data_IF_841646667511
#
_entry.id   IF_841646667511
#
_cell.length_a   1.000
_cell.length_b   1.000
_cell.length_c   1.000
_cell.angle_alpha   90.00
_cell.angle_beta   90.00
_cell.angle_gamma   90.00
#
_symmetry.space_group_name_H-M   'P 1'
#
loop_
_entity.id
_entity.type
_entity.pdbx_description
1 polymer ?
#
# COMPACT_ATOMS: atom_id res chain seq x y z
N UNK A 1 -16.06 -1.90 -47.62
CA UNK A 1 -15.86 -1.07 -46.91
C UNK A 1 -15.00 -1.66 -45.34
N UNK A 2 -14.10 -1.41 -45.15
CA UNK A 2 -13.92 -1.75 -43.64
C UNK A 2 -14.56 -0.34 -42.72
N UNK A 3 -15.41 -1.11 -41.80
CA UNK A 3 -15.91 -0.45 -41.19
C UNK A 3 -15.08 0.24 -39.36
N UNK A 4 -15.39 1.44 -39.32
CA UNK A 4 -14.14 1.15 -38.55
C UNK A 4 -14.70 0.97 -36.58
N UNK A 5 -13.64 0.71 -36.34
CA UNK A 5 -14.30 0.45 -34.90
C UNK A 5 -13.49 1.72 -33.69
N UNK A 6 -14.51 1.93 -32.84
CA UNK A 6 -13.50 3.66 -32.20
C UNK A 6 -13.47 3.18 -30.87
N UNK A 7 -12.05 3.06 -30.37
CA UNK A 7 -12.05 3.19 -28.94
C UNK A 7 -11.95 3.77 -28.34
N UNK A 8 -13.13 4.39 -27.46
CA UNK A 8 -13.31 5.54 -27.18
C UNK A 8 -12.82 5.71 -25.40
N UNK A 9 -11.94 4.85 -24.66
CA UNK A 9 -12.03 4.98 -23.83
C UNK A 9 -11.08 3.68 -23.19
N UNK A 10 -10.03 3.48 -22.81
CA UNK A 10 -9.08 2.45 -21.87
C UNK A 10 -9.25 2.36 -20.99
N UNK A 11 -9.57 1.53 -20.01
CA UNK A 11 -8.94 1.20 -18.18
C UNK A 11 -7.87 0.58 -18.34
N UNK A 12 -6.89 0.67 -17.43
CA UNK A 12 -6.22 -0.11 -17.14
C UNK A 12 -6.07 -0.13 -15.45
N UNK A 13 -5.98 -1.61 -15.43
CA UNK A 13 -6.14 -2.19 -13.92
C UNK A 13 -4.98 -2.64 -13.34
N UNK A 14 -4.43 -2.33 -12.15
CA UNK A 14 -3.23 -3.10 -11.57
C UNK A 14 -3.71 -4.24 -11.02
N UNK A 15 -3.54 -5.66 -11.41
CA UNK A 15 -3.63 -6.77 -10.13
C UNK A 15 -2.66 -7.00 -9.60
N UNK A 16 -2.69 -7.17 -8.27
CA UNK A 16 -1.84 -7.19 -7.28
C UNK A 16 -1.28 -5.77 -6.59
N UNK A 17 -1.81 -5.81 -5.12
CA UNK A 17 -0.97 -4.92 -4.25
C UNK A 17 -0.43 -5.39 -3.42
N UNK A 18 0.88 -5.95 -4.09
CA UNK A 18 2.07 -6.49 -2.97
C UNK A 18 3.28 -5.56 -2.36
N UNK A 19 2.44 -5.10 -1.28
CA UNK A 19 2.83 -4.53 -0.06
C UNK A 19 2.48 -4.71 0.85
N UNK A 20 3.75 -5.42 1.48
CA UNK A 20 4.08 -5.12 3.22
C UNK A 20 5.15 -3.61 2.48
N UNK A 21 3.74 -2.64 2.38
CA UNK A 21 4.72 -1.23 2.35
C UNK A 21 5.81 -0.73 2.94
N UNK A 22 6.60 -1.15 3.31
CA UNK A 22 7.82 -1.23 3.98
C UNK A 22 8.58 -0.27 3.55
N UNK A 23 8.33 1.13 3.52
CA UNK A 23 9.44 2.11 4.07
C UNK A 23 9.90 2.28 5.22
N UNK A 24 10.92 1.28 4.75
CA UNK A 24 12.37 2.29 5.53
C UNK A 24 13.57 1.07 4.94
N UNK A 25 14.84 1.97 4.43
CA UNK A 25 16.15 1.07 4.32
C UNK A 25 16.98 0.38 3.19
N UNK A 26 17.10 1.23 2.40
CA UNK A 26 18.70 1.28 1.95
C UNK A 26 19.36 -0.32 1.11
N UNK A 27 18.55 -1.06 0.51
CA UNK A 27 18.76 -1.73 -0.67
C UNK A 27 17.97 -2.15 -1.69
N UNK A 28 18.54 -2.25 -2.77
CA UNK A 28 17.85 -2.27 -3.85
C UNK A 28 17.18 -3.66 -3.45
N UNK A 29 16.02 -3.97 -3.45
CA UNK A 29 15.36 -4.92 -3.05
C UNK A 29 15.15 -6.05 -4.66
N UNK A 30 15.78 -6.18 -4.84
CA UNK A 30 15.73 -7.66 -5.59
C UNK A 30 14.97 -8.64 -4.71
N UNK A 31 14.07 -9.05 -4.52
CA UNK A 31 12.86 -10.05 -4.14
C UNK A 31 14.27 -11.20 -3.98
N UNK A 32 14.59 -11.28 -2.38
CA UNK A 32 15.05 -12.21 -2.02
C UNK A 32 13.89 -12.84 -0.95
N UNK A 33 13.44 -14.01 -1.32
CA UNK A 33 12.95 -15.27 -0.63
C UNK A 33 13.90 -16.38 -0.68
N UNK A 34 14.75 -16.52 0.11
CA UNK A 34 16.48 -17.20 0.29
C UNK A 34 15.66 -17.84 1.48
N UNK A 35 14.63 -18.19 2.16
CA UNK A 35 14.91 -19.78 2.97
C UNK A 35 15.31 -20.91 2.76
N UNK A 36 16.25 -21.43 3.25
CA UNK A 36 17.04 -22.51 2.93
C UNK A 36 16.46 -23.52 2.68
N UNK A 37 16.41 -23.90 1.13
CA UNK A 37 15.77 -24.93 1.04
C UNK A 37 16.61 -26.29 -0.28
N UNK A 38 17.20 -27.22 0.49
CA UNK A 38 17.85 -27.96 0.26
C UNK A 38 18.15 -28.76 -0.76
N UNK A 39 18.95 -28.09 -2.10
CA UNK A 39 19.86 -28.15 -3.21
C UNK A 39 19.27 -29.42 -3.98
N UNK A 40 18.00 -29.81 -4.87
CA UNK A 40 18.06 -31.16 -5.74
C UNK A 40 17.63 -30.08 -7.41
N UNK A 41 17.95 -30.77 -8.34
CA UNK A 41 18.24 -30.44 -9.75
C UNK A 41 16.90 -30.29 -10.38
N UNK A 42 16.69 -28.90 -10.48
CA UNK A 42 16.42 -28.12 -11.92
C UNK A 42 16.49 -26.57 -11.64
N UNK A 43 17.18 -25.85 -13.14
CA UNK A 43 16.57 -24.38 -12.34
C UNK A 43 15.36 -24.20 -12.28
N UNK A 44 15.53 -23.72 -10.53
CA UNK A 44 14.09 -23.57 -10.10
C UNK A 44 13.62 -21.88 -10.38
N UNK A 45 12.87 -21.92 -11.32
CA UNK A 45 12.18 -20.23 -11.62
C UNK A 45 12.22 -19.33 -10.27
N UNK A 46 13.38 -18.24 -10.12
CA UNK A 46 13.62 -17.77 -8.75
C UNK A 46 12.31 -16.79 -8.44
N UNK A 47 11.52 -15.86 -9.29
CA UNK A 47 11.03 -15.02 -9.30
C UNK A 47 9.98 -15.04 -10.06
N UNK A 48 8.72 -14.74 -10.56
CA UNK A 48 7.57 -13.84 -11.50
C UNK A 48 7.54 -12.74 -11.26
N UNK A 49 8.09 -11.55 -12.14
CA UNK A 49 7.47 -10.60 -12.67
C UNK A 49 6.26 -10.30 -12.75
N UNK A 50 5.06 -10.74 -12.45
CA UNK A 50 3.61 -11.13 -12.63
C UNK A 50 3.89 -11.42 -14.55
N UNK A 51 2.46 -11.63 -14.72
CA UNK A 51 1.80 -12.33 -16.63
C UNK A 51 1.86 -11.52 -16.86
N UNK A 52 1.87 -11.60 -18.43
CA UNK A 52 1.19 -10.41 -19.26
C UNK A 52 -0.10 -10.67 -19.41
N UNK A 53 -0.89 -9.94 -18.96
CA UNK A 53 -2.61 -10.23 -18.68
C UNK A 53 -2.79 -10.29 -20.55
N UNK A 54 -3.68 -10.54 -21.48
CA UNK A 54 -4.31 -10.36 -22.42
C UNK A 54 -5.20 -8.96 -22.06
N UNK A 55 -5.42 -8.62 -22.93
CA UNK A 55 -6.53 -7.08 -23.06
C UNK A 55 -8.10 -7.64 -23.16
N UNK A 56 -9.32 -7.39 -22.64
CA UNK A 56 -9.92 -7.75 -22.46
C UNK A 56 -11.19 -6.32 -22.38
N UNK A 57 -12.58 -7.07 -22.64
CA UNK A 57 -13.77 -5.75 -22.48
C UNK A 57 -14.21 -5.25 -21.66
N UNK A 58 -14.98 -4.75 -21.01
CA UNK A 58 -15.27 -4.16 -19.97
C UNK A 58 -16.85 -5.10 -19.93
N UNK A 59 -17.29 -4.83 -21.28
CA UNK A 59 -18.64 -5.81 -21.21
C UNK A 59 -18.31 -6.98 -22.79
N UNK A 60 -18.08 -8.74 -22.67
CA UNK A 60 -18.22 -9.34 -23.37
C UNK A 60 -18.94 -9.05 -25.25
N UNK A 61 -18.42 -8.82 -25.90
CA UNK A 61 -19.03 -8.34 -27.44
C UNK A 61 -18.84 -9.54 -28.18
N UNK A 62 -19.35 -10.57 -28.71
CA UNK A 62 -19.11 -12.15 -29.78
C UNK A 62 -18.48 -11.08 -30.78
N UNK A 63 -19.37 -9.93 -31.56
CA UNK A 63 -18.66 -9.42 -32.63
C UNK A 63 -17.64 -8.61 -32.91
N UNK A 64 -17.05 -8.61 -30.99
CA UNK A 64 -15.45 -8.11 -31.39
C UNK A 64 -14.45 -8.93 -31.35
N UNK A 65 -13.76 -9.14 -32.48
CA UNK A 65 -12.31 -9.90 -32.61
C UNK A 65 -11.33 -9.49 -32.31
N UNK A 66 -9.87 -10.27 -31.83
CA UNK A 66 -8.78 -9.31 -31.62
C UNK A 66 -7.22 -10.82 -31.99
N UNK A 67 -6.81 -9.91 -32.83
CA UNK A 67 -5.57 -10.25 -33.20
C UNK A 67 -4.35 -9.57 -32.26
N UNK A 68 -3.59 -10.80 -31.05
CA UNK A 68 -2.91 -10.63 -30.20
C UNK A 68 -1.13 -10.82 -30.80
N UNK A 69 -0.51 -9.72 -30.65
CA UNK A 69 1.04 -9.73 -31.36
C UNK A 69 2.02 -9.19 -29.86
N UNK A 70 3.02 -9.86 -29.15
CA UNK A 70 3.76 -9.88 -28.28
C UNK A 70 5.27 -10.21 -28.97
N UNK A 71 5.94 -8.80 -28.68
CA UNK A 71 7.43 -9.18 -28.36
C UNK A 71 7.60 -8.41 -27.12
N UNK A 72 8.92 -10.01 -27.10
CA UNK A 72 10.05 -9.57 -25.64
C UNK A 72 11.14 -9.07 -26.41
N UNK A 73 11.89 -8.04 -25.78
CA UNK A 73 13.11 -7.69 -26.06
C UNK A 73 13.76 -7.68 -24.47
N UNK A 74 15.19 -8.93 -24.50
CA UNK A 74 15.75 -9.06 -23.69
C UNK A 74 17.28 -8.47 -23.95
N UNK A 75 17.43 -7.05 -24.33
CA UNK A 75 18.69 -6.79 -24.73
C UNK A 75 19.34 -6.03 -23.33
N UNK A 76 20.51 -5.89 -23.52
CA UNK A 76 21.15 -5.69 -21.94
C UNK A 76 21.04 -4.47 -21.84
N UNK A 77 21.01 -3.49 -20.57
CA UNK A 77 20.21 -2.26 -20.74
C UNK A 77 21.46 -1.21 -20.26
N UNK A 78 23.13 -1.89 -20.76
CA UNK A 78 24.03 -0.80 -20.80
C UNK A 78 25.16 -2.17 -20.95
N UNK A 79 26.30 -1.64 -21.97
CA UNK A 79 27.58 -2.45 -22.45
C UNK A 79 28.30 -3.36 -21.18
N UNK A 80 27.91 -2.55 -20.18
CA UNK A 80 28.62 -3.00 -19.05
C UNK A 80 27.82 -4.37 -18.30
N UNK A 81 26.55 -4.45 -18.76
CA UNK A 81 25.59 -4.98 -18.35
C UNK A 81 25.97 -6.20 -18.49
N UNK A 82 25.98 -7.86 -17.99
CA UNK A 82 26.13 -9.32 -17.78
C UNK A 82 25.00 -9.83 -17.64
N UNK A 83 23.75 -9.31 -17.46
CA UNK A 83 22.59 -9.75 -17.44
C UNK A 83 21.29 -9.38 -17.32
N UNK A 84 20.07 -9.39 -17.64
CA UNK A 84 19.03 -8.93 -17.59
C UNK A 84 18.33 -9.34 -16.87
N UNK A 85 17.74 -8.37 -16.06
CA UNK A 85 16.48 -8.54 -14.85
C UNK A 85 14.97 -8.02 -15.69
N UNK A 86 14.17 -9.51 -16.25
CA UNK A 86 13.15 -9.05 -17.02
C UNK A 86 12.88 -8.74 -18.73
N UNK A 87 11.99 -7.94 -19.28
CA UNK A 87 12.35 -7.92 -20.56
C UNK A 87 11.53 -6.75 -21.33
N UNK A 88 11.84 -5.47 -21.88
CA UNK A 88 11.09 -4.48 -22.45
C UNK A 88 9.87 -5.33 -23.08
N UNK A 89 8.32 -4.92 -22.74
CA UNK A 89 7.19 -5.78 -23.57
C UNK A 89 6.47 -5.34 -24.38
N UNK A 90 6.65 -5.60 -25.17
CA UNK A 90 5.21 -4.51 -26.72
C UNK A 90 3.99 -5.63 -26.66
N UNK A 91 3.20 -5.37 -26.55
CA UNK A 91 1.76 -5.85 -26.43
C UNK A 91 0.76 -5.31 -27.44
N UNK A 92 0.74 -6.07 -28.14
CA UNK A 92 -0.30 -5.03 -29.36
C UNK A 92 -1.45 -6.02 -30.30
N UNK A 93 -2.67 -5.39 -30.39
CA UNK A 93 -3.70 -5.74 -30.60
C UNK A 93 -4.38 -5.00 -31.84
N UNK A 94 -4.75 -5.85 -32.78
CA UNK A 94 -5.81 -5.67 -34.03
C UNK A 94 -6.86 -6.05 -33.62
N UNK A 95 -8.05 -4.92 -33.29
CA UNK A 95 -9.25 -5.18 -33.10
C UNK A 95 -10.47 -5.22 -34.15
N UNK A 96 -11.07 -6.37 -34.69
CA UNK A 96 -12.13 -5.83 -35.71
C UNK A 96 -13.58 -6.35 -35.17
N UNK A 97 -14.33 -4.87 -35.58
CA UNK A 97 -15.62 -4.91 -35.59
C UNK A 97 -16.34 -6.02 -36.82
N UNK A 98 -17.02 -7.26 -36.48
CA UNK A 98 -17.35 -7.89 -37.92
C UNK A 98 -18.99 -7.28 -37.53
N UNK A 99 -19.26 -6.53 -36.73
CA UNK A 99 -21.34 -6.29 -36.96
C UNK A 99 -21.17 -5.35 -37.98
N UNK A 100 -22.61 -4.93 -38.17
CA UNK A 100 -23.16 -4.00 -39.43
C UNK A 100 -23.14 -2.72 -38.81
N UNK A 101 -22.88 -2.72 -37.58
CA UNK A 101 -22.59 -0.91 -37.11
C UNK A 101 -21.66 -0.46 -36.66
N UNK A 102 -21.38 0.83 -36.43
CA UNK A 102 -20.37 1.61 -35.12
C UNK A 102 -20.48 0.68 -34.08
N UNK A 103 -19.89 0.96 -33.69
CA UNK A 103 -18.89 0.73 -32.30
C UNK A 103 -18.15 1.47 -31.49
N UNK A 104 -18.80 1.80 -30.58
CA UNK A 104 -18.11 2.04 -29.28
C UNK A 104 -17.41 1.27 -28.14
N UNK A 105 -15.96 0.72 -27.71
CA UNK A 105 -16.25 -0.09 -26.55
C UNK A 105 -15.22 0.54 -26.10
N UNK A 106 -14.91 0.02 -24.33
CA UNK A 106 -14.16 0.05 -23.85
C UNK A 106 -13.48 -1.53 -23.43
N UNK A 107 -11.93 -1.40 -23.40
CA UNK A 107 -11.11 -2.26 -23.62
C UNK A 107 -10.79 -1.98 -22.42
N UNK A 108 -10.01 -3.06 -21.03
CA UNK A 108 -9.16 -3.34 -20.59
C UNK A 108 -7.87 -3.76 -20.56
N UNK A 109 -7.37 -3.17 -19.63
CA UNK A 109 -5.96 -3.86 -19.96
C UNK A 109 -5.03 -4.00 -19.05
N UNK A 110 -5.24 -5.31 -18.45
CA UNK A 110 -4.64 -5.94 -17.12
C UNK A 110 -3.25 -5.76 -16.91
N UNK A 111 -2.22 -5.24 -15.69
CA UNK A 111 -1.03 -6.06 -15.65
C UNK A 111 -1.02 -5.25 -13.97
N UNK A 112 0.18 -6.53 -13.88
CA UNK A 112 1.00 -6.72 -12.52
C UNK A 112 1.87 -5.75 -12.28
N UNK A 113 1.54 -4.87 -10.94
CA UNK A 113 2.52 -4.05 -10.10
C UNK A 113 2.31 -3.78 -9.09
N UNK A 114 2.99 -2.93 -8.56
CA UNK A 114 2.61 -1.81 -7.33
C UNK A 114 2.79 -0.87 -7.00
N UNK A 115 2.36 -0.33 -5.69
CA UNK A 115 2.02 1.25 -6.16
C UNK A 115 3.68 2.10 -6.14
N UNK A 116 4.38 1.71 -5.15
CA UNK A 116 6.03 1.85 -5.06
C UNK A 116 6.52 2.46 -6.69
N UNK A 117 6.22 0.75 -7.30
CA UNK A 117 6.78 1.14 -8.65
C UNK A 117 6.07 1.17 -9.88
N UNK A 118 4.72 1.82 -9.51
CA UNK A 118 4.18 2.37 -10.45
C UNK A 118 4.11 3.16 -11.64
N UNK A 119 5.07 3.89 -11.08
CA UNK A 119 5.63 5.23 -12.45
C UNK A 119 6.31 4.28 -13.39
N UNK A 120 7.51 3.16 -13.28
CA UNK A 120 7.62 2.20 -13.62
C UNK A 120 7.27 1.19 -14.58
N UNK A 121 6.24 0.46 -14.03
CA UNK A 121 5.38 -0.55 -14.55
C UNK A 121 4.14 0.00 -15.35
N UNK A 122 4.07 1.36 -15.01
CA UNK A 122 2.63 1.57 -15.55
C UNK A 122 2.53 1.57 -17.23
N UNK A 123 1.84 0.52 -18.32
CA UNK A 123 1.81 0.52 -19.66
C UNK A 123 1.75 1.93 -20.42
N UNK A 124 2.77 1.83 -21.28
CA UNK A 124 2.55 2.95 -22.48
C UNK A 124 1.59 2.55 -23.34
N UNK A 125 0.80 3.54 -23.65
CA UNK A 125 -0.30 2.89 -24.28
C UNK A 125 -0.50 3.71 -25.64
N UNK A 126 -0.68 3.06 -26.97
CA UNK A 126 -1.38 3.94 -27.79
C UNK A 126 -2.21 3.05 -29.16
N UNK A 127 -3.05 4.14 -29.05
CA UNK A 127 -4.50 3.61 -29.80
C UNK A 127 -4.20 3.94 -31.55
N UNK A 128 -4.02 3.58 -32.33
CA UNK A 128 -4.05 4.14 -33.67
C UNK A 128 -2.99 4.93 -33.98
N UNK A 129 -1.96 4.78 -33.42
CA UNK A 129 -1.00 6.42 -32.97
C UNK A 129 -1.06 6.77 -32.26
N UNK A 130 -2.37 7.04 -31.71
CA UNK A 130 -2.61 8.46 -30.48
C UNK A 130 -2.43 7.99 -29.17
N UNK A 131 -1.99 9.14 -28.20
CA UNK A 131 -2.10 8.28 -26.86
C UNK A 131 -3.17 8.83 -26.23
N UNK A 132 -3.94 7.78 -25.68
CA UNK A 132 -5.15 7.42 -24.62
C UNK A 132 -4.72 8.57 -23.67
N UNK A 133 -5.98 8.79 -22.48
CA UNK A 133 -5.90 9.13 -21.43
C UNK A 133 -6.73 7.89 -20.77
N UNK A 134 -6.14 6.98 -20.09
CA UNK A 134 -6.60 6.05 -19.41
C UNK A 134 -6.98 6.26 -18.18
N UNK A 135 -8.34 5.43 -17.68
CA UNK A 135 -8.60 5.36 -16.30
C UNK A 135 -7.90 4.22 -15.61
N UNK A 136 -6.96 4.69 -14.44
CA UNK A 136 -6.35 3.60 -13.74
C UNK A 136 -7.50 2.96 -12.49
N UNK A 137 -7.45 1.59 -12.59
CA UNK A 137 -7.95 0.69 -11.27
C UNK A 137 -6.99 -0.38 -10.60
N UNK A 138 -7.11 0.36 -9.36
CA UNK A 138 -6.36 -0.79 -8.49
C UNK A 138 -6.94 -2.70 -8.14
N UNK A 139 -6.59 -3.45 -8.22
CA UNK A 139 -7.07 -4.45 -8.12
C UNK A 139 -7.00 -4.51 -6.30
N UNK A 140 -7.85 -5.53 -5.54
CA UNK A 140 -7.97 -5.78 -4.38
C UNK A 140 -6.64 -6.20 -3.68
N UNK A 141 -6.58 -6.67 -2.45
CA UNK A 141 -5.55 -6.87 -1.72
C UNK A 141 -5.64 -8.45 -1.96
N UNK A 142 -4.52 -9.45 -1.85
CA UNK A 142 -4.89 -10.76 -2.59
C UNK A 142 -4.38 -11.27 -1.40
N UNK A 143 -5.36 -12.48 -1.09
CA UNK A 143 -5.55 -13.20 0.48
C UNK A 143 -3.88 -13.85 0.74
N UNK A 144 -3.15 -13.78 -0.31
CA UNK A 144 -2.16 -14.52 -0.13
C UNK A 144 -0.88 -13.31 -0.97
N UNK A 145 0.51 -13.69 -0.91
CA UNK A 145 1.17 -13.40 -1.90
C UNK A 145 1.51 -14.40 -2.90
N UNK A 146 1.50 -13.27 -3.96
CA UNK A 146 1.82 -13.85 -5.53
C UNK A 146 3.27 -14.18 -5.55
N UNK A 147 3.88 -15.34 -5.72
CA UNK A 147 4.91 -15.87 -6.44
C UNK A 147 5.06 -16.58 -7.43
N UNK A 148 4.10 -16.98 -8.04
CA UNK A 148 3.78 -18.32 -9.01
C UNK A 148 2.71 -17.94 -10.04
N UNK A 149 2.55 -18.15 -11.24
CA UNK A 149 1.39 -18.63 -12.66
C UNK A 149 0.17 -19.09 -11.71
N UNK A 150 0.36 -19.83 -11.09
CA UNK A 150 -0.84 -21.14 -10.36
C UNK A 150 -1.67 -19.65 -9.30
N UNK A 151 -0.84 -19.07 -8.65
CA UNK A 151 -1.45 -17.80 -7.61
C UNK A 151 -2.10 -16.59 -8.87
N UNK A 152 -1.44 -16.56 -9.96
CA UNK A 152 -2.41 -15.31 -10.74
C UNK A 152 -3.66 -16.06 -11.38
N UNK A 153 -3.55 -17.45 -11.33
CA UNK A 153 -4.97 -18.18 -12.00
C UNK A 153 -5.42 -18.24 -11.24
N UNK A 154 -5.17 -18.72 -9.91
CA UNK A 154 -6.51 -18.62 -8.86
C UNK A 154 -6.79 -17.73 -8.79
N UNK A 155 -6.52 -16.38 -7.98
CA UNK A 155 -6.65 -15.29 -8.08
C UNK A 155 -7.90 -14.67 -9.29
N UNK A 156 -7.53 -15.18 -10.78
CA UNK A 156 -8.67 -14.35 -11.35
C UNK A 156 -9.60 -15.48 -12.16
N UNK A 157 -9.33 -16.95 -11.35
CA UNK A 157 -10.40 -17.82 -12.18
C UNK A 157 -11.42 -17.91 -12.34
N UNK A 158 -12.38 -16.97 -11.39
CA UNK A 158 -13.44 -16.74 -11.29
C UNK A 158 -14.18 -15.51 -11.71
N UNK A 159 -12.89 -14.34 -11.72
CA UNK A 159 -13.14 -12.86 -12.41
C UNK A 159 -13.60 -12.09 -11.42
N UNK A 160 -13.37 -12.76 -9.81
CA UNK A 160 -14.11 -12.06 -8.61
C UNK A 160 -13.47 -10.88 -8.88
N UNK A 161 -12.20 -11.14 -9.16
CA UNK A 161 -11.07 -9.67 -8.03
C UNK A 161 -11.08 -8.83 -9.51
N UNK A 162 -11.25 -9.00 -10.63
CA UNK A 162 -11.28 -8.03 -11.99
C UNK A 162 -12.95 -7.10 -11.42
N UNK A 163 -13.86 -8.12 -10.80
CA UNK A 163 -15.20 -7.59 -10.53
C UNK A 163 -14.76 -6.37 -9.68
N UNK A 164 -14.08 -6.80 -8.15
CA UNK A 164 -13.85 -5.91 -7.46
C UNK A 164 -13.12 -5.04 -7.25
N UNK A 165 -12.31 -4.91 -8.39
CA UNK A 165 -10.85 -3.76 -8.86
C UNK A 165 -12.32 -2.43 -9.39
N UNK A 166 -13.41 -2.81 -9.71
CA UNK A 166 -14.01 -1.80 -10.07
C UNK A 166 -15.24 -0.98 -9.22
N UNK A 167 -15.46 -2.17 -7.78
CA UNK A 167 -16.33 -1.63 -6.68
C UNK A 167 -15.59 -0.16 -5.94
N UNK A 168 -16.53 -0.09 -5.17
CA UNK A 168 -16.08 1.53 -4.22
C UNK A 168 -15.17 0.80 -3.33
N UNK A 169 -14.09 1.30 -2.45
CA UNK A 169 -13.53 1.26 -1.84
C UNK A 169 -14.75 1.19 -0.42
N UNK A 170 -14.54 0.51 0.94
CA UNK A 170 -14.55 0.39 1.96
C UNK A 170 -14.61 1.60 2.45
N UNK A 171 -15.68 2.32 2.95
CA UNK A 171 -15.79 3.35 3.64
C UNK A 171 -16.08 2.83 5.66
N UNK A 172 -14.30 3.26 6.17
CA UNK A 172 -14.54 3.19 7.66
C UNK A 172 -15.37 4.19 8.12
N UNK A 173 -16.43 4.23 8.53
CA UNK A 173 -17.36 4.93 8.86
C UNK A 173 -17.50 4.82 10.52
N UNK A 174 -16.44 4.02 11.18
CA UNK A 174 -16.90 3.83 12.67
C UNK A 174 -16.19 4.89 13.30
N UNK A 175 -16.74 5.26 14.58
CA UNK A 175 -16.64 6.38 15.58
C UNK A 175 -14.91 6.01 15.85
N UNK A 176 -14.18 6.86 16.03
CA UNK A 176 -12.53 6.42 16.96
C UNK A 176 -12.47 7.29 17.66
N UNK A 177 -11.62 7.16 19.03
CA UNK A 177 -11.22 8.12 19.61
C UNK A 177 -9.70 8.46 19.10
N UNK A 178 -9.39 9.36 19.03
CA UNK A 178 -7.91 10.04 18.59
C UNK A 178 -7.75 11.23 19.63
N UNK A 179 -6.04 11.01 20.03
CA UNK A 179 -5.18 11.58 20.91
C UNK A 179 -4.18 11.94 20.00
N UNK A 180 -4.37 13.47 19.82
CA UNK A 180 -2.86 13.99 19.52
C UNK A 180 -2.28 14.81 20.14
N UNK A 181 -1.09 14.25 19.49
CA UNK A 181 0.23 15.22 20.33
C UNK A 181 0.47 16.24 19.79
N UNK A 182 0.84 17.89 20.62
CA UNK A 182 1.52 18.52 20.09
C UNK A 182 2.41 19.44 20.97
N UNK A 183 2.72 20.42 20.44
CA UNK A 183 3.58 21.43 21.38
C UNK A 183 4.29 21.13 22.30
N UNK A 184 5.61 20.19 21.36
CA UNK A 184 6.33 19.67 21.76
C UNK A 184 8.06 20.10 22.95
N UNK A 185 8.40 19.52 23.66
CA UNK A 185 9.14 20.08 24.42
C UNK A 185 9.93 18.98 25.08
N UNK A 186 11.47 19.31 24.83
CA UNK A 186 12.58 18.70 25.51
C UNK A 186 13.51 19.56 25.59
N UNK A 187 14.54 19.38 26.74
CA UNK A 187 15.74 19.81 26.89
C UNK A 187 16.44 19.68 25.49
N UNK A 188 17.26 20.88 25.09
CA UNK A 188 18.10 21.35 24.10
C UNK A 188 19.18 20.40 23.72
N UNK A 189 20.16 19.63 24.87
CA UNK A 189 21.11 19.04 25.03
C UNK A 189 20.85 17.44 24.64
N UNK A 190 19.83 17.29 24.61
CA UNK A 190 19.40 15.41 24.04
C UNK A 190 18.39 15.72 22.84
N UNK A 191 19.34 15.66 22.11
CA UNK A 191 19.14 15.17 20.48
C UNK A 191 17.65 13.66 20.17
N UNK A 192 18.22 12.51 20.93
CA UNK A 192 17.25 11.99 20.62
C UNK A 192 16.01 11.93 22.31
N UNK A 193 15.92 12.68 23.06
CA UNK A 193 14.70 12.96 24.06
C UNK A 193 13.54 12.61 23.27
N UNK A 194 12.93 11.47 24.22
CA UNK A 194 11.95 10.55 23.67
C UNK A 194 10.63 10.59 24.69
N UNK A 195 9.26 11.25 24.14
CA UNK A 195 7.95 11.17 24.94
C UNK A 195 7.71 9.87 25.00
N UNK A 196 6.93 9.13 25.80
CA UNK A 196 6.16 7.41 26.37
C UNK A 196 4.73 8.34 26.91
N UNK A 197 4.40 7.71 26.28
CA UNK A 197 2.72 7.22 26.93
C UNK A 197 2.27 6.03 27.12
N UNK A 198 2.06 5.71 28.55
CA UNK A 198 1.51 4.31 28.99
C UNK A 198 0.16 4.85 29.91
N UNK A 199 -0.35 3.33 29.37
CA UNK A 199 -1.79 3.43 29.53
C UNK A 199 -2.09 1.81 30.07
N UNK A 200 -3.20 1.92 30.30
CA UNK A 200 -4.06 -0.07 30.17
C UNK A 200 -5.36 -0.03 29.88
N UNK A 201 -5.45 -1.21 28.65
CA UNK A 201 -6.97 -1.37 27.87
C UNK A 201 -7.51 -2.73 28.43
N UNK A 202 -8.67 -3.45 28.02
CA UNK A 202 -8.91 -4.82 27.99
C UNK A 202 -8.82 -4.86 25.68
N UNK A 203 -7.77 -5.76 26.04
CA UNK A 203 -7.76 -6.08 24.62
C UNK A 203 -8.83 -7.05 23.54
N UNK A 204 -9.90 -7.13 24.28
CA UNK A 204 -10.97 -8.13 23.75
C UNK A 204 -11.78 -6.81 23.34
N UNK A 205 -11.50 -5.47 23.71
CA UNK A 205 -12.71 -4.58 23.96
C UNK A 205 -12.12 -3.42 22.94
N UNK A 206 -10.92 -3.13 23.16
CA UNK A 206 -10.05 -2.01 22.55
C UNK A 206 -9.16 -2.44 21.43
N UNK A 207 -8.61 -1.70 20.64
CA UNK A 207 -8.04 -1.63 19.65
C UNK A 207 -7.06 -0.42 19.40
N UNK A 208 -5.81 -0.15 19.35
CA UNK A 208 -4.98 0.75 19.59
C UNK A 208 -4.15 1.04 17.92
N UNK A 209 -4.12 1.93 16.91
CA UNK A 209 -3.42 2.40 16.04
C UNK A 209 -2.38 3.62 16.49
N UNK A 210 -1.77 3.61 16.13
CA UNK A 210 -0.62 4.50 15.97
C UNK A 210 -0.12 5.01 14.89
N UNK A 211 0.19 6.57 14.34
CA UNK A 211 0.69 7.40 13.63
C UNK A 211 1.49 7.92 14.04
N UNK A 212 3.15 8.02 13.69
CA UNK A 212 4.40 8.81 13.81
C UNK A 212 4.98 7.91 15.35
N UNK A 213 4.63 7.19 16.03
CA UNK A 213 5.56 6.34 16.55
C UNK A 213 6.36 5.59 16.30
N UNK A 214 7.33 5.52 17.58
CA UNK A 214 8.85 4.51 17.16
C UNK A 214 8.95 3.51 17.79
N UNK A 215 8.30 3.30 19.17
CA UNK A 215 8.49 2.13 19.76
C UNK A 215 7.27 2.09 20.63
N UNK A 216 7.07 0.55 20.97
CA UNK A 216 6.00 0.49 21.60
C UNK A 216 6.55 -1.07 22.88
N UNK A 217 5.80 -1.32 23.45
CA UNK A 217 5.53 -2.25 24.92
C UNK A 217 4.09 -2.54 24.70
N UNK A 218 3.97 -3.60 24.46
CA UNK A 218 2.41 -4.49 24.80
C UNK A 218 2.82 -5.83 25.62
N UNK A 219 1.68 -6.14 26.56
CA UNK A 219 1.92 -6.76 27.84
C UNK A 219 0.19 -7.15 27.50
N UNK A 220 0.71 -8.95 27.98
CA UNK A 220 -0.35 -10.02 28.00
C UNK A 220 -1.56 -8.97 29.33
N UNK A 221 -1.48 -8.54 30.16
CA UNK A 221 -2.19 -7.91 31.06
C UNK A 221 -2.73 -6.19 31.13
N UNK A 222 -2.87 -6.31 29.30
CA UNK A 222 -3.55 -5.22 28.86
C UNK A 222 -3.09 -3.68 29.13
N UNK A 223 -1.56 -3.66 29.38
CA UNK A 223 -0.74 -2.50 29.52
C UNK A 223 0.05 -2.82 28.16
N UNK A 224 0.06 -0.79 28.15
CA UNK A 224 0.49 -0.61 26.72
C UNK A 224 1.77 0.71 27.40
N UNK A 225 2.75 0.75 26.49
CA UNK A 225 3.29 2.15 26.35
C UNK A 225 4.20 2.10 24.81
N UNK A 226 3.66 3.23 24.47
CA UNK A 226 4.33 3.53 23.02
C UNK A 226 5.24 5.10 23.42
N UNK A 227 6.02 5.39 22.86
CA UNK A 227 6.73 6.12 22.66
C UNK A 227 7.24 6.54 20.86
N UNK A 228 7.64 8.06 21.07
CA UNK A 228 8.28 8.69 20.09
C UNK A 228 9.42 9.41 20.69
N UNK A 229 10.56 9.86 19.31
CA UNK A 229 11.31 11.00 19.76
C UNK A 229 10.64 11.94 19.50
N UNK A 230 11.14 13.36 20.59
CA UNK A 230 10.17 14.31 20.66
C UNK A 230 11.19 14.85 19.14
N UNK A 231 10.22 15.76 18.26
CA UNK A 231 10.05 17.01 17.07
C UNK A 231 11.04 17.35 17.38
N UNK A 232 12.46 17.62 16.72
CA UNK A 232 13.22 18.87 16.68
C UNK A 232 13.21 19.58 15.62
N UNK A 233 12.79 19.46 14.78
CA UNK A 233 12.66 20.06 13.48
C UNK A 233 13.69 20.28 12.62
N UNK A 234 14.74 19.20 13.45
CA UNK A 234 15.89 19.28 12.23
C UNK A 234 16.38 17.99 11.41
N UNK A 235 15.37 16.90 12.19
CA UNK A 235 15.33 15.73 11.20
C UNK A 235 14.07 15.52 10.97
N UNK A 236 14.13 14.59 9.70
CA UNK A 236 13.07 14.15 9.14
C UNK A 236 11.74 13.11 9.43
N UNK A 237 11.63 13.70 10.67
CA UNK A 237 10.55 13.39 11.82
C UNK A 237 9.62 13.22 11.57
N UNK A 238 8.47 12.34 11.38
CA UNK A 238 7.43 13.10 11.02
C UNK A 238 6.75 14.02 12.60
N UNK A 239 5.76 15.74 12.78
CA UNK A 239 5.41 15.88 13.39
C UNK A 239 3.98 15.75 13.55
N UNK A 240 3.46 14.79 13.13
CA UNK A 240 2.01 14.24 13.44
C UNK A 240 2.45 12.87 14.26
N UNK A 241 1.71 13.19 15.29
CA UNK A 241 1.41 12.20 16.57
C UNK A 241 0.11 11.55 16.75
N UNK A 242 -0.49 10.38 16.24
CA UNK A 242 -1.59 9.93 16.56
C UNK A 242 -1.67 9.00 17.65
N UNK A 243 -2.62 8.50 18.31
CA UNK A 243 -3.10 7.38 18.85
C UNK A 243 -4.13 7.06 19.20
N UNK A 244 -4.38 6.59 17.59
CA UNK A 244 -6.06 6.34 17.64
C UNK A 244 -6.76 4.87 17.79
N UNK A 245 -8.06 5.34 19.01
CA UNK A 245 -8.38 3.90 19.78
C UNK A 245 -9.93 3.70 19.46
N UNK A 246 -10.10 2.49 18.48
CA UNK A 246 -10.84 2.32 18.52
C UNK A 246 -11.64 0.90 19.91
N UNK A 247 -12.81 1.29 19.72
CA UNK A 247 -13.98 0.40 21.23
C UNK A 247 -13.68 1.37 22.27
N UNK A 248 -13.14 0.75 23.55
CA UNK A 248 -13.18 1.18 24.31
C UNK A 248 -11.99 2.26 24.42
N UNK A 249 -12.81 3.78 25.20
CA UNK A 249 -11.60 4.32 25.27
C UNK A 249 -10.76 4.60 26.83
N UNK A 250 -9.80 5.48 26.52
CA UNK A 250 -8.63 5.35 27.68
C UNK A 250 -9.10 6.17 28.98
N UNK A 251 -9.43 5.15 29.72
CA UNK A 251 -9.99 5.75 31.23
C UNK A 251 -8.67 6.61 31.92
N UNK A 252 -7.15 5.93 31.89
CA UNK A 252 -6.55 7.03 32.69
C UNK A 252 -4.47 6.86 31.43
N UNK A 253 -3.87 7.57 31.23
CA UNK A 253 -2.59 7.69 31.24
C UNK A 253 -1.42 8.23 31.84
N UNK A 254 -0.16 8.21 31.50
CA UNK A 254 0.80 8.49 31.83
C UNK A 254 1.43 9.03 31.34
N UNK A 255 2.31 10.67 30.92
CA UNK A 255 3.24 10.70 30.38
C UNK A 255 4.96 10.93 30.98
N UNK A 256 5.91 10.17 30.15
CA UNK A 256 7.13 10.05 31.46
C UNK A 256 7.95 10.54 29.75
N UNK A 257 9.09 11.45 29.90
CA UNK A 257 10.19 11.72 29.23
C UNK A 257 11.53 10.39 29.51
N UNK A 258 12.02 10.32 28.74
CA UNK A 258 13.34 9.90 28.65
C UNK A 258 14.81 10.48 27.62
N UNK A 259 15.74 9.71 28.22
CA UNK A 259 16.79 11.15 27.82
C UNK A 259 17.33 10.19 26.06
N UNK A 260 16.99 9.11 25.88
CA UNK A 260 16.93 8.77 24.25
C UNK A 260 15.48 7.42 24.49
N UNK A 261 15.69 6.90 23.41
CA UNK A 261 14.56 5.74 22.83
C UNK A 261 14.77 4.77 23.92
N UNK A 262 15.12 4.23 24.90
CA UNK A 262 15.26 3.21 26.11
C UNK A 262 14.14 3.73 27.09
N UNK A 263 13.46 3.16 26.90
CA UNK A 263 12.09 3.72 27.81
C UNK A 263 12.59 2.76 28.73
N UNK A 264 13.82 2.59 29.78
CA UNK A 264 14.08 2.03 31.16
C UNK A 264 13.86 2.95 32.39
N UNK A 265 14.46 1.84 33.52
CA UNK A 265 14.52 3.21 34.65
C UNK A 265 16.14 3.47 35.00
N UNK A 266 15.92 5.09 35.13
CA UNK A 266 17.28 5.30 35.43
C UNK A 266 17.40 6.40 34.33
N UNK A 267 16.65 6.07 33.31
CA UNK A 267 16.54 7.21 31.59
C UNK A 267 15.90 7.91 31.47
N UNK A 268 15.04 8.24 32.81
CA UNK A 268 13.72 9.09 32.82
C UNK A 268 14.55 10.42 32.67
N UNK A 269 13.95 11.42 32.19
CA UNK A 269 14.29 12.62 31.74
C UNK A 269 12.88 13.64 32.28
N UNK A 270 13.44 14.58 33.10
CA UNK A 270 12.14 15.88 33.34
C UNK A 270 12.71 17.09 32.29
N UNK A 271 11.60 17.34 31.96
CA UNK A 271 11.40 18.76 31.25
C UNK A 271 11.16 18.13 29.46
N UNK A 272 10.52 17.28 29.36
CA UNK A 272 10.27 16.48 28.17
C UNK A 272 8.82 16.39 28.37
N UNK A 273 7.97 16.63 27.29
CA UNK A 273 6.38 17.22 27.58
C UNK A 273 6.02 17.42 26.09
N UNK A 274 4.67 16.83 26.09
CA UNK A 274 3.68 17.61 24.67
C UNK A 274 2.40 17.83 25.63
N UNK A 275 1.43 18.67 24.66
CA UNK A 275 0.36 18.74 24.76
C UNK A 275 -0.79 17.45 23.70
N UNK A 276 -1.68 16.78 24.99
CA UNK A 276 -2.46 15.56 24.62
C UNK A 276 -3.87 16.17 23.99
N UNK A 277 -4.49 16.18 23.05
CA UNK A 277 -5.57 16.51 22.77
C UNK A 277 -6.66 15.37 22.35
N UNK A 278 -7.91 15.20 23.37
CA UNK A 278 -8.79 14.36 22.48
C UNK A 278 -10.05 14.37 21.83
N UNK A 279 -10.10 13.96 21.08
CA UNK A 279 -11.44 14.43 20.18
C UNK A 279 -11.72 12.71 19.63
N UNK A 280 -13.42 12.85 19.17
CA UNK A 280 -13.96 11.68 18.45
C UNK A 280 -14.37 11.92 17.01
N UNK A 281 -13.58 11.10 16.53
CA UNK A 281 -13.81 11.78 14.82
C UNK A 281 -14.14 10.41 14.01
N UNK A 282 -14.41 10.08 12.52
CA UNK A 282 -14.77 9.02 12.14
C UNK A 282 -13.46 8.77 11.86
N UNK A 283 -13.24 7.26 11.44
CA UNK A 283 -11.79 6.49 11.12
C UNK A 283 -11.71 6.70 9.59
N UNK A 284 -12.45 7.33 8.57
CA UNK A 284 -11.97 7.50 7.06
C UNK A 284 -11.21 8.96 7.37
N UNK A 285 -12.03 9.71 8.12
CA UNK A 285 -11.54 11.21 8.16
C UNK A 285 -9.65 11.46 9.12
N UNK A 286 -9.77 10.40 9.74
CA UNK A 286 -8.20 10.11 9.78
C UNK A 286 -7.51 9.37 9.26
N UNK A 287 -7.50 8.98 8.48
CA UNK A 287 -7.24 7.99 7.68
C UNK A 287 -6.86 9.36 6.59
N UNK A 288 -7.40 9.62 6.14
CA UNK A 288 -7.37 10.73 4.79
C UNK A 288 -6.37 11.57 5.31
N UNK A 289 -6.24 12.02 6.59
CA UNK A 289 -5.47 13.30 6.82
C UNK A 289 -4.10 12.45 7.25
N UNK A 290 -3.85 11.64 7.50
CA UNK A 290 -2.59 10.42 7.99
C UNK A 290 -2.07 10.25 6.25
N UNK A 291 -2.65 9.99 5.33
CA UNK A 291 -2.27 9.83 3.82
C UNK A 291 -1.75 11.39 3.51
N UNK A 292 -2.75 11.98 3.83
CA UNK A 292 -2.36 13.62 3.09
C UNK A 292 -0.80 13.57 4.04
N UNK A 293 -0.64 13.46 5.40
CA UNK A 293 0.75 14.09 6.24
C UNK A 293 1.77 13.19 5.41
N UNK A 294 1.63 11.38 5.08
CA UNK A 294 2.38 10.78 4.36
C UNK A 294 3.12 11.23 2.88
N UNK A 295 1.73 11.64 2.01
CA UNK A 295 1.92 12.15 0.98
C UNK A 295 2.71 13.46 1.20
N UNK A 296 2.80 14.17 2.07
CA UNK A 296 2.97 15.84 2.01
C UNK A 296 4.87 15.56 2.47
N UNK A 297 4.72 14.47 3.47
CA UNK A 297 6.38 14.06 3.88
C UNK A 297 6.92 13.19 3.01
N UNK A 298 6.79 12.34 2.29
CA UNK A 298 7.41 11.57 1.36
C UNK A 298 7.66 11.61 -0.19
N UNK A 299 6.08 12.57 -0.57
CA UNK A 299 5.83 12.88 -1.91
C UNK A 299 6.12 14.00 -2.52
N UNK A 300 7.16 14.74 -2.09
CA UNK A 300 7.91 15.90 -2.43
C UNK A 300 8.83 15.54 -4.08
N UNK A 301 7.89 15.34 -5.00
CA UNK A 301 8.14 15.55 -6.36
C UNK A 301 8.45 14.65 -7.48
N UNK A 302 8.33 13.37 -7.08
CA UNK A 302 8.59 11.91 -7.53
C UNK A 302 8.20 10.75 -7.44
N UNK A 303 7.67 10.06 -6.75
CA UNK A 303 7.36 9.13 -5.85
C UNK A 303 6.29 8.00 -6.07
N UNK A 304 5.33 8.54 -5.79
CA UNK A 304 3.57 7.78 -6.18
C UNK A 304 3.34 8.67 -7.26
N UNK A 305 2.76 7.65 -7.77
CA UNK A 305 2.12 7.90 -9.54
C UNK A 305 0.76 7.59 -9.43
N UNK A 306 0.32 6.89 -8.24
CA UNK A 306 -1.01 6.56 -7.53
C UNK A 306 -2.01 7.71 -7.21
N UNK A 307 -3.06 7.97 -7.74
CA UNK A 307 -3.78 8.72 -7.02
C UNK A 307 -4.27 8.65 -5.05
N UNK A 308 -3.89 9.86 -4.77
CA UNK A 308 -4.49 9.75 -2.91
C UNK A 308 -5.13 8.89 -2.90
N UNK A 309 -6.91 9.41 -3.16
CA UNK A 309 -7.86 8.65 -3.39
C UNK A 309 -7.83 7.25 -3.74
N UNK A 310 -7.30 6.37 -4.69
CA UNK A 310 -6.85 4.96 -4.82
C UNK A 310 -6.13 4.40 -3.65
N UNK A 311 -4.60 5.49 -2.86
CA UNK A 311 -4.06 4.83 -1.72
C UNK A 311 -5.11 4.31 -0.76
N UNK A 312 -5.78 5.72 -0.41
CA UNK A 312 -6.93 5.29 0.55
C UNK A 312 -7.52 4.56 0.87
N UNK A 313 -7.95 4.26 -0.37
CA UNK A 313 -9.15 3.20 -0.48
C UNK A 313 -8.27 1.93 -0.41
N UNK A 314 -7.33 1.67 -1.16
CA UNK A 314 -6.31 0.49 -1.02
C UNK A 314 -6.45 0.13 0.50
N UNK A 315 -5.66 0.59 1.24
CA UNK A 315 -5.33 1.29 2.62
C UNK A 315 -6.73 0.56 3.71
N UNK A 316 -7.62 1.24 2.98
CA UNK A 316 -9.20 1.00 4.04
C UNK A 316 -9.87 -0.79 3.70
N UNK A 317 -9.25 -0.91 2.52
CA UNK A 317 -9.65 -2.47 1.48
C UNK A 317 -8.08 -3.20 2.68
N UNK A 318 -7.18 -2.99 2.40
CA UNK A 318 -6.08 -3.95 3.57
C UNK A 318 -7.17 -4.12 4.86
N UNK A 319 -7.18 -2.89 5.67
CA UNK A 319 -7.91 -2.36 7.06
C UNK A 319 -8.73 -3.64 7.51
N UNK A 320 -9.70 -3.86 6.52
CA UNK A 320 -10.78 -4.49 6.71
C UNK A 320 -10.62 -6.10 5.89
N UNK A 321 -9.78 -6.45 4.90
CA UNK A 321 -9.16 -7.71 4.75
C UNK A 321 -8.51 -8.56 5.07
N UNK A 322 -6.97 -7.66 5.81
CA UNK A 322 -6.10 -8.71 6.26
C UNK A 322 -5.59 -7.65 7.60
N UNK A 323 -6.06 -6.39 7.80
CA UNK A 323 -5.28 -5.61 9.00
C UNK A 323 -6.20 -5.69 10.14
N UNK A 324 -6.16 -4.81 10.65
CA UNK A 324 -6.73 -4.54 12.50
C UNK A 324 -8.06 -4.24 12.69
N UNK A 325 -9.09 -4.63 11.29
CA UNK A 325 -10.50 -4.69 11.00
C UNK A 325 -10.79 -5.97 10.64
N UNK A 326 -9.87 -6.63 10.40
CA UNK A 326 -10.16 -8.22 9.51
C UNK A 326 -10.84 -9.16 10.66
N UNK A 327 -11.75 -9.90 10.39
CA UNK A 327 -12.08 -11.26 11.39
C UNK A 327 -11.21 -12.30 11.15
N UNK A 328 -10.27 -12.23 10.71
CA UNK A 328 -8.95 -13.25 10.30
C UNK A 328 -8.36 -12.83 11.33
N UNK A 329 -7.48 -14.43 12.17
CA UNK A 329 -6.80 -14.26 13.25
C UNK A 329 -5.48 -14.16 12.57
N UNK A 330 -5.21 -12.86 11.96
CA UNK A 330 -4.06 -11.95 12.35
C UNK A 330 -3.43 -11.58 13.45
N UNK A 331 -2.24 -11.56 13.90
CA UNK A 331 -1.81 -11.82 15.07
C UNK A 331 -2.38 -9.67 15.30
N UNK A 332 -3.30 -9.34 16.13
CA UNK A 332 -3.64 -8.28 16.26
C UNK A 332 -2.99 -7.03 16.48
N UNK A 333 -1.37 -7.06 17.08
CA UNK A 333 -0.21 -6.52 16.77
C UNK A 333 0.27 -6.20 16.04
N UNK A 334 0.43 -7.23 14.52
CA UNK A 334 1.07 -6.85 13.71
C UNK A 334 0.76 -5.48 12.87
N UNK A 335 -0.38 -4.71 12.15
CA UNK A 335 -0.73 -3.52 11.82
C UNK A 335 -1.25 -2.37 13.24
N UNK A 336 -0.49 -2.95 14.28
CA UNK A 336 -0.96 -1.25 14.87
C UNK A 336 -0.45 0.10 14.72
N UNK A 337 1.11 -0.15 13.86
CA UNK A 337 2.07 1.35 13.29
C UNK A 337 1.03 1.46 12.05
N UNK A 338 0.39 2.55 11.61
CA UNK A 338 -0.26 2.53 10.65
C UNK A 338 1.19 2.77 9.14
N UNK A 339 1.99 3.27 9.38
CA UNK A 339 3.13 3.35 8.66
C UNK A 339 3.46 2.04 7.89
N UNK A 340 3.12 1.00 9.45
CA UNK A 340 3.90 -0.41 8.29
C UNK A 340 2.40 -0.98 7.45
N UNK A 341 1.64 -0.12 7.19
CA UNK A 341 0.30 -0.20 5.98
C UNK A 341 0.79 0.52 4.76
N UNK A 342 1.57 1.97 4.96
CA UNK A 342 1.53 2.89 3.89
C UNK A 342 2.97 3.21 3.22
#
# INVERSE_FOLDING_TARGET
MKKQLVINTCIVIVLGICGALLVQNLFSFAYNTADDADHNESSTFMSYAGPLFPLTLSEADNTISATRNISYDFSLPNEDSIRVWGADVQDSYTLTNSSTEEKAIEAIYPFAGSFNELQEQMPVISINGRKPSPTLYAGGYPERELGTWEDYKSLLEDGHYQREAFESYPVLSQQVTVYSFSDFVAPAEYDAATQAISFTIDPAQTTVLLYGFNGMEIREDGFRRYSYFVPDGKSMRSTTKLLIVIGEDLTAYTLQGYKNGACEKGNELQGVSATVSRTERVLSEVLDEIISDFFAQYGDGKSLAVPQEMFLGAVSEFMVQAGVLSDLNCDRYQYTVIEDII
#
